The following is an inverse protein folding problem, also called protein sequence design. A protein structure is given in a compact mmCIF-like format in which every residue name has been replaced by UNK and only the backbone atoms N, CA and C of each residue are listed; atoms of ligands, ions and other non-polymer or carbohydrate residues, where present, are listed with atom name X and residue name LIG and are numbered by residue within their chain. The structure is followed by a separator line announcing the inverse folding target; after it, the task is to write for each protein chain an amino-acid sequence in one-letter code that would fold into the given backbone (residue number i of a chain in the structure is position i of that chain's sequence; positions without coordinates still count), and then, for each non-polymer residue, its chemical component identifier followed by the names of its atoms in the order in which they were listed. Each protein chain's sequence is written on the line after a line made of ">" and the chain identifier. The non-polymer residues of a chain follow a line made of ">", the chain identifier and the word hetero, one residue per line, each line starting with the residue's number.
data_IF_956381459565
#
_entry.id   IF_956381459565
#
_cell.length_a   1.000
_cell.length_b   1.000
_cell.length_c   1.000
_cell.angle_alpha   90.00
_cell.angle_beta   90.00
_cell.angle_gamma   90.00
#
_symmetry.space_group_name_H-M   'P 1'
#
loop_
_entity.id
_entity.type
_entity.pdbx_description
1 polymer ?
#
# COMPACT_ATOMS: atom_id res chain seq x y z
N UNK A 1 11.77 10.26 -29.47
CA UNK A 1 11.06 9.13 -29.09
C UNK A 1 12.06 8.12 -27.92
N UNK A 2 11.91 8.49 -26.48
CA UNK A 2 12.50 7.88 -25.56
C UNK A 2 11.58 6.52 -24.72
N UNK A 3 12.02 5.44 -24.83
CA UNK A 3 11.58 4.85 -23.69
C UNK A 3 11.12 5.01 -22.41
N UNK A 4 10.88 5.62 -21.67
CA UNK A 4 11.09 4.94 -20.22
C UNK A 4 10.78 3.71 -19.73
N UNK A 5 11.68 3.21 -19.66
CA UNK A 5 11.61 1.57 -18.49
C UNK A 5 11.41 2.06 -17.35
N UNK A 6 10.62 2.43 -16.61
CA UNK A 6 10.63 1.88 -15.16
C UNK A 6 9.26 0.91 -14.97
N UNK A 7 9.30 -0.42 -14.83
CA UNK A 7 8.72 -1.61 -14.43
C UNK A 7 8.12 -1.51 -13.17
N UNK A 8 6.90 -1.44 -12.76
CA UNK A 8 6.53 -2.18 -11.94
C UNK A 8 5.03 -3.25 -12.67
N UNK A 9 5.50 -4.36 -12.89
CA UNK A 9 4.16 -5.05 -13.56
C UNK A 9 2.97 -5.35 -12.05
N UNK A 10 2.08 -4.03 -12.36
CA UNK A 10 1.00 -4.26 -11.56
C UNK A 10 0.15 -5.38 -11.56
N UNK A 11 0.13 -6.27 -12.58
CA UNK A 11 -0.24 -7.82 -12.93
C UNK A 11 -0.24 -8.98 -11.69
N UNK A 12 0.83 -8.67 -10.90
CA UNK A 12 0.23 -9.42 -9.53
C UNK A 12 -0.41 -8.93 -8.62
N UNK A 13 -0.94 -7.52 -8.65
CA UNK A 13 -1.57 -6.50 -7.81
C UNK A 13 -3.25 -6.96 -8.39
N UNK A 14 -2.97 -6.56 -9.62
CA UNK A 14 -4.31 -6.74 -10.30
C UNK A 14 -4.80 -8.44 -10.30
N UNK A 15 -4.12 -9.30 -10.62
CA UNK A 15 -4.40 -10.73 -10.00
C UNK A 15 -5.00 -11.02 -8.55
N UNK A 16 -4.31 -10.61 -8.21
CA UNK A 16 -4.77 -10.77 -6.65
C UNK A 16 -5.90 -9.92 -6.34
N UNK A 17 -6.29 -9.25 -6.40
CA UNK A 17 -7.58 -8.57 -6.65
C UNK A 17 -8.45 -9.61 -7.15
N UNK A 18 -8.36 -9.63 -8.39
CA UNK A 18 -9.04 -10.03 -9.17
C UNK A 18 -9.62 -11.77 -8.79
N UNK A 19 -8.83 -12.13 -7.91
CA UNK A 19 -8.75 -13.29 -6.50
C UNK A 19 -9.63 -13.51 -5.50
N UNK A 20 -9.59 -12.02 -5.29
CA UNK A 20 -9.91 -12.01 -3.58
C UNK A 20 -11.91 -11.67 -4.65
N UNK A 21 -11.73 -10.69 -5.40
CA UNK A 21 -13.15 -10.20 -6.21
C UNK A 21 -13.89 -11.96 -6.61
N UNK A 22 -13.18 -12.74 -6.76
CA UNK A 22 -14.14 -13.93 -7.06
C UNK A 22 -14.49 -14.49 -5.58
N UNK A 23 -13.82 -14.48 -4.06
CA UNK A 23 -14.18 -15.05 -3.20
C UNK A 23 -15.19 -14.19 -2.82
N UNK A 24 -15.19 -12.92 -2.81
CA UNK A 24 -16.31 -11.95 -2.47
C UNK A 24 -17.55 -11.88 -3.05
N UNK A 25 -18.41 -12.98 -2.74
CA UNK A 25 -19.52 -12.73 -3.34
C UNK A 25 -20.32 -11.23 -3.49
N UNK A 26 -20.49 -10.93 -4.20
CA UNK A 26 -21.67 -9.20 -4.60
C UNK A 26 -20.37 -8.11 -3.81
N UNK A 27 -20.62 -7.43 -4.74
CA UNK A 27 -20.48 -5.83 -5.06
C UNK A 27 -19.32 -4.95 -4.21
N UNK A 28 -19.56 -3.84 -4.78
CA UNK A 28 -18.72 -2.95 -3.94
C UNK A 28 -19.27 -3.01 -2.39
N UNK A 29 -18.08 -3.07 -1.28
CA UNK A 29 -18.16 -2.99 0.11
C UNK A 29 -18.73 -2.05 0.94
N UNK A 30 -20.11 -1.95 0.79
CA UNK A 30 -20.79 -0.95 1.78
C UNK A 30 -20.40 -0.57 2.59
N UNK A 31 -20.21 -1.43 4.04
CA UNK A 31 -19.49 -1.62 5.31
C UNK A 31 -18.46 -2.89 5.79
N UNK A 32 -17.46 -2.27 6.48
CA UNK A 32 -16.20 -2.90 6.84
C UNK A 32 -16.68 -4.20 7.56
N UNK A 33 -16.88 -5.19 7.42
CA UNK A 33 -17.42 -6.55 8.43
C UNK A 33 -16.24 -6.87 8.58
N UNK A 34 -16.07 -6.97 10.26
CA UNK A 34 -15.12 -8.36 10.85
C UNK A 34 -15.50 -9.65 10.75
N UNK A 35 -14.90 -9.86 9.16
CA UNK A 35 -14.92 -11.10 9.14
C UNK A 35 -13.71 -11.89 9.76
N UNK A 36 -14.49 -12.68 10.07
CA UNK A 36 -13.40 -14.16 10.27
C UNK A 36 -12.91 -14.75 9.23
N UNK A 37 -11.59 -14.44 9.29
CA UNK A 37 -10.93 -14.84 8.28
C UNK A 37 -10.25 -16.25 8.36
N UNK A 38 -10.22 -17.27 7.11
CA UNK A 38 -9.56 -18.54 7.23
C UNK A 38 -7.94 -18.50 7.83
N UNK A 39 -7.25 -19.40 8.10
CA UNK A 39 -5.75 -19.13 7.99
C UNK A 39 -4.99 -19.37 6.97
N UNK A 40 -5.35 -19.57 5.59
CA UNK A 40 -5.03 -19.01 3.94
C UNK A 40 -5.07 -17.88 3.79
N UNK A 41 -6.73 -17.13 3.95
CA UNK A 41 -6.98 -15.85 4.14
C UNK A 41 -5.99 -14.68 4.76
N UNK A 42 -5.69 -14.79 6.45
CA UNK A 42 -4.85 -14.08 6.94
C UNK A 42 -3.36 -14.11 6.18
N UNK A 43 -3.06 -15.49 6.06
CA UNK A 43 -1.90 -15.60 5.88
C UNK A 43 -1.58 -14.95 4.15
N UNK A 44 -2.31 -14.42 3.28
CA UNK A 44 -2.92 -13.56 2.03
C UNK A 44 -2.78 -12.38 2.54
N UNK A 45 -3.57 -11.95 3.30
CA UNK A 45 -3.78 -10.38 3.52
C UNK A 45 -2.08 -10.07 4.20
N UNK A 46 -1.50 -10.56 5.44
CA UNK A 46 -0.57 -10.84 5.74
C UNK A 46 0.72 -10.23 4.59
N UNK A 47 0.90 -11.35 3.66
CA UNK A 47 1.57 -11.42 2.57
C UNK A 47 1.58 -9.86 1.59
N UNK A 48 0.31 -9.42 1.78
CA UNK A 48 0.20 -8.32 0.86
C UNK A 48 0.19 -7.12 1.39
N UNK A 49 0.00 -7.36 2.91
CA UNK A 49 0.50 -6.01 3.91
C UNK A 49 1.85 -6.05 4.14
N UNK A 50 2.51 -6.85 4.05
CA UNK A 50 4.32 -7.09 4.04
C UNK A 50 5.03 -6.86 2.64
N UNK A 51 4.17 -6.95 1.58
CA UNK A 51 4.50 -6.38 -0.01
C UNK A 51 3.97 -4.75 0.16
N UNK A 52 3.13 -4.06 0.80
CA UNK A 52 2.81 -3.29 0.98
C UNK A 52 4.05 -2.41 1.88
N UNK A 53 4.33 -2.87 3.21
CA UNK A 53 4.60 -2.01 3.79
C UNK A 53 6.08 -1.78 3.22
N UNK A 54 6.91 -2.52 2.41
CA UNK A 54 8.14 -1.73 1.91
C UNK A 54 8.42 -0.98 0.73
N UNK A 55 6.76 -1.45 -0.18
CA UNK A 55 6.57 -0.06 -1.41
C UNK A 55 6.26 1.37 -0.16
N UNK A 56 5.52 1.39 1.26
CA UNK A 56 5.30 2.71 1.40
C UNK A 56 6.99 3.26 2.10
N UNK A 57 7.68 2.89 2.42
CA UNK A 57 8.72 3.00 2.99
C UNK A 57 9.32 3.46 2.10
N UNK A 58 9.83 2.82 0.98
CA UNK A 58 10.68 3.36 0.14
C UNK A 58 9.93 4.66 -0.58
N UNK A 59 8.38 4.89 -0.72
CA UNK A 59 7.73 6.10 -0.96
C UNK A 59 8.33 6.73 -0.10
N UNK A 60 8.51 7.15 1.25
CA UNK A 60 8.31 7.82 2.27
C UNK A 60 10.05 8.24 2.19
N UNK A 61 11.04 7.27 1.98
CA UNK A 61 12.04 7.95 1.33
C UNK A 61 12.08 8.72 0.21
N UNK A 62 11.81 8.66 -0.64
CA UNK A 62 11.52 9.41 -2.01
C UNK A 62 11.31 10.78 -1.88
N UNK A 63 9.92 10.64 -1.10
CA UNK A 63 8.85 12.20 -1.08
C UNK A 63 10.15 12.77 0.01
N UNK A 64 10.71 12.41 1.32
CA UNK A 64 11.49 12.64 2.30
C UNK A 64 12.33 13.45 1.32
N UNK A 65 13.82 12.78 0.55
CA UNK A 65 14.64 13.47 0.06
C UNK A 65 14.45 14.74 -1.26
N UNK A 66 12.96 14.48 -2.03
CA UNK A 66 12.43 15.37 -2.43
C UNK A 66 11.78 17.06 -2.23
N UNK A 67 11.44 16.97 -0.81
CA UNK A 67 10.97 17.69 0.55
C UNK A 67 12.56 18.59 0.64
N UNK A 68 13.53 17.43 1.32
CA UNK A 68 14.60 18.46 1.25
C UNK A 68 15.19 19.43 -0.10
N UNK A 69 15.27 18.89 -0.97
CA UNK A 69 15.39 19.86 -2.34
C UNK A 69 14.59 20.71 -2.74
N UNK A 70 13.64 20.40 -2.51
CA UNK A 70 12.34 21.72 -3.03
C UNK A 70 12.90 23.35 -2.23
N UNK A 71 13.05 23.53 -3.43
CA UNK A 71 13.13 25.24 -2.48
C UNK A 71 11.48 26.38 -2.91
N UNK A 72 10.75 25.73 -3.99
CA UNK A 72 8.95 26.34 -3.97
C UNK A 72 8.21 25.69 -2.64
N UNK A 73 8.32 26.62 -1.76
CA UNK A 73 7.39 26.17 -0.40
C UNK A 73 5.93 25.48 -0.68
N UNK A 74 4.83 25.66 -1.57
CA UNK A 74 3.93 24.96 -2.38
C UNK A 74 4.57 23.85 -2.29
N UNK A 75 5.49 23.87 -3.16
CA UNK A 75 5.58 22.08 -3.61
C UNK A 75 6.53 21.39 -2.78
N UNK A 76 7.22 22.07 -1.80
CA UNK A 76 7.89 21.83 -0.10
C UNK A 76 6.44 20.70 0.66
N UNK A 77 5.85 21.85 0.51
CA UNK A 77 4.62 21.49 1.63
C UNK A 77 3.86 20.14 0.99
N UNK A 78 3.41 19.76 -0.17
CA UNK A 78 2.97 18.73 -0.93
C UNK A 78 3.72 17.83 -0.84
N UNK A 79 5.28 17.58 -1.01
CA UNK A 79 5.80 16.44 -0.63
C UNK A 79 5.93 16.06 0.74
N UNK A 80 5.87 17.10 1.75
CA UNK A 80 5.63 16.46 3.29
C UNK A 80 4.64 16.31 3.73
N UNK A 81 3.19 16.67 3.38
CA UNK A 81 2.39 16.27 3.44
C UNK A 81 2.00 14.34 2.73
N UNK A 82 2.73 14.39 1.46
CA UNK A 82 2.93 12.66 1.23
C UNK A 82 3.63 11.89 2.05
N UNK A 83 5.00 12.73 2.54
CA UNK A 83 5.58 11.91 3.46
C UNK A 83 4.88 11.86 5.09
N UNK A 84 4.27 12.28 5.61
CA UNK A 84 2.96 11.88 6.82
C UNK A 84 2.14 11.20 6.40
N UNK A 85 1.41 11.33 5.23
CA UNK A 85 0.04 10.22 4.45
C UNK A 85 0.85 8.87 4.39
N UNK A 86 2.02 8.68 3.77
CA UNK A 86 2.66 7.30 3.69
C UNK A 86 3.11 6.76 4.83
N UNK A 87 3.71 7.58 6.13
CA UNK A 87 3.82 7.29 7.42
C UNK A 87 2.57 6.88 7.89
N UNK A 88 1.57 7.54 7.84
CA UNK A 88 0.18 6.80 8.23
C UNK A 88 -0.11 5.55 7.31
N UNK A 89 -0.12 5.83 5.96
CA UNK A 89 0.03 4.24 5.17
C UNK A 89 0.76 2.91 6.40
N UNK A 90 1.69 3.18 6.34
CA UNK A 90 3.07 2.47 7.00
C UNK A 90 2.84 1.74 8.16
N UNK A 91 2.29 2.65 9.16
CA UNK A 91 1.67 2.79 10.56
C UNK A 91 0.32 1.52 10.36
N UNK A 92 -0.74 1.59 9.62
CA UNK A 92 -2.03 1.25 9.26
C UNK A 92 -1.24 -0.48 8.63
N UNK A 93 -0.26 -0.48 7.93
CA UNK A 93 0.10 -2.11 7.22
C UNK A 93 0.87 -2.33 8.23
N UNK A 94 1.40 -2.06 9.28
CA UNK A 94 2.57 -2.94 9.69
C UNK A 94 1.59 -3.55 11.41
N UNK A 95 0.48 -2.45 12.03
CA UNK A 95 -0.78 -3.17 12.64
C UNK A 95 -1.48 -3.90 12.12
N UNK A 96 -1.82 -4.16 11.01
CA UNK A 96 -2.36 -5.54 10.15
C UNK A 96 -1.44 -6.56 10.08
N UNK A 97 -0.18 -6.37 9.91
CA UNK A 97 0.75 -7.53 10.05
C UNK A 97 0.73 -7.79 11.49
N UNK A 98 0.80 -7.44 12.61
CA UNK A 98 0.61 -7.85 13.62
C UNK A 98 -0.28 -8.41 14.30
N UNK A 99 -1.27 -7.76 13.39
CA UNK A 99 -3.00 -8.45 13.82
C UNK A 99 -3.16 -9.78 13.48
N UNK A 100 -2.43 -10.33 12.33
CA UNK A 100 -2.34 -11.65 11.90
C UNK A 100 -1.12 -12.66 11.90
N UNK A 101 -0.12 -11.98 12.99
CA UNK A 101 1.26 -12.89 13.17
C UNK A 101 1.13 -13.98 13.68
N UNK A 102 -0.36 -14.71 14.49
CA UNK A 102 -0.87 -15.85 15.28
C UNK A 102 -1.03 -16.80 14.47
#
# INVERSE_FOLDING_TARGET
>A
MTPSSTSTSWRPILNAQKELEKLAGEGPIEEVKDVELSPEQKALVKRFAEMHLEIEKDMIQTYQKMAVKMTHPPFKGLAEAIVENEREHHRLLAELIAKYKE
#
